data_IF_669459740765
#
_entry.id   IF_669459740765
#
_cell.length_a   1.000
_cell.length_b   1.000
_cell.length_c   1.000
_cell.angle_alpha   90.00
_cell.angle_beta   90.00
_cell.angle_gamma   90.00
#
_symmetry.space_group_name_H-M   'P 1'
#
loop_
_entity.id
_entity.type
_entity.pdbx_description
1 polymer ?
#
# COMPACT_ATOMS: atom_id res chain seq x y z
N UNK A 1 37.22 -20.19 -16.78
CA UNK A 1 36.55 -19.48 -15.45
C UNK A 1 35.55 -18.81 -15.58
N UNK A 2 34.05 -19.08 -15.85
CA UNK A 2 33.30 -18.22 -16.48
C UNK A 2 32.44 -17.34 -15.33
N UNK A 3 32.51 -16.02 -14.91
CA UNK A 3 31.80 -14.99 -14.02
C UNK A 3 30.33 -15.45 -14.51
N UNK A 4 29.40 -16.09 -13.60
CA UNK A 4 27.69 -15.60 -13.55
C UNK A 4 27.72 -14.12 -12.98
N UNK A 5 27.62 -12.99 -13.72
CA UNK A 5 27.15 -11.95 -13.06
C UNK A 5 25.54 -12.55 -12.82
N UNK A 6 25.03 -12.45 -11.50
CA UNK A 6 23.81 -12.97 -11.27
C UNK A 6 23.20 -11.16 -10.81
N UNK A 7 22.54 -10.13 -12.27
CA UNK A 7 22.11 -9.27 -11.85
C UNK A 7 20.44 -9.58 -11.67
N UNK A 8 20.26 -9.89 -10.13
CA UNK A 8 18.99 -10.48 -9.80
C UNK A 8 18.19 -8.73 -10.06
N UNK A 9 17.77 -8.67 -11.67
CA UNK A 9 16.69 -7.13 -11.23
C UNK A 9 15.55 -7.77 -10.40
N UNK A 10 15.18 -7.51 -9.79
CA UNK A 10 13.44 -7.60 -9.18
C UNK A 10 12.93 -6.85 -9.66
N UNK A 11 11.89 -7.83 -10.90
CA UNK A 11 10.64 -6.52 -11.20
C UNK A 11 10.09 -6.50 -9.80
N UNK A 12 9.35 -5.48 -10.17
CA UNK A 12 8.11 -5.17 -9.53
C UNK A 12 7.07 -4.22 -10.45
N UNK A 13 5.88 -4.53 -10.24
CA UNK A 13 5.11 -3.61 -10.70
C UNK A 13 4.12 -2.79 -9.71
N UNK A 14 4.03 -1.50 -10.28
CA UNK A 14 3.57 -0.65 -9.30
C UNK A 14 2.20 -0.26 -9.59
N UNK A 15 1.01 -0.27 -8.45
CA UNK A 15 -0.46 0.36 -9.04
C UNK A 15 -1.11 0.99 -8.07
N UNK A 16 -2.25 1.72 -8.21
CA UNK A 16 -2.74 1.95 -7.55
C UNK A 16 -3.90 0.77 -6.73
N UNK A 17 -4.14 1.19 -5.64
CA UNK A 17 -5.38 0.16 -5.17
C UNK A 17 -6.63 0.61 -5.24
N UNK A 18 -7.03 -1.01 -5.32
CA UNK A 18 -8.45 -1.47 -5.55
C UNK A 18 -9.49 -1.99 -4.36
N UNK A 19 -10.60 -2.40 -4.39
CA UNK A 19 -11.25 -2.48 -3.25
C UNK A 19 -10.61 -4.07 -3.08
N UNK A 20 -10.60 -4.81 -3.84
CA UNK A 20 -10.18 -5.93 -3.63
C UNK A 20 -8.99 -6.24 -3.21
N UNK A 21 -8.27 -5.44 -3.17
CA UNK A 21 -6.82 -5.42 -2.63
C UNK A 21 -6.93 -5.41 -0.82
N UNK A 22 -7.78 -5.26 -0.55
CA UNK A 22 -8.11 -4.59 1.00
C UNK A 22 -7.72 -5.93 1.86
N UNK A 23 -7.92 -7.03 1.48
CA UNK A 23 -7.47 -8.44 2.19
C UNK A 23 -6.01 -8.90 2.23
N UNK A 24 -5.56 -8.89 0.89
CA UNK A 24 -4.06 -8.71 0.87
C UNK A 24 -3.30 -7.34 1.45
N UNK A 25 -3.96 -6.39 1.53
CA UNK A 25 -2.96 -5.58 2.25
C UNK A 25 -3.14 -5.45 4.21
N UNK A 26 -4.21 -6.28 4.69
CA UNK A 26 -4.14 -6.43 5.85
C UNK A 26 -2.87 -7.69 5.87
N UNK A 27 -3.07 -8.60 5.42
CA UNK A 27 -2.44 -10.03 5.20
C UNK A 27 -0.68 -9.42 5.39
N UNK A 28 -0.82 -8.74 4.24
CA UNK A 28 0.92 -8.02 4.16
C UNK A 28 1.01 -7.03 5.62
N UNK A 29 0.43 -5.98 5.79
CA UNK A 29 0.53 -4.74 7.46
C UNK A 29 0.55 -5.88 8.50
N UNK A 30 -0.03 -6.97 8.84
CA UNK A 30 -0.20 -8.13 9.81
C UNK A 30 1.21 -8.87 9.75
N UNK A 31 1.57 -9.24 8.59
CA UNK A 31 2.85 -9.92 8.30
C UNK A 31 4.14 -8.95 8.75
N UNK A 32 3.88 -7.45 8.24
CA UNK A 32 5.19 -6.54 9.20
C UNK A 32 4.96 -6.45 10.60
N UNK A 33 3.44 -6.16 11.04
CA UNK A 33 3.62 -6.23 12.19
C UNK A 33 4.43 -7.55 13.16
N UNK A 34 3.74 -8.53 12.70
CA UNK A 34 5.30 -9.81 13.24
C UNK A 34 6.46 -9.60 13.40
N UNK A 35 6.72 -8.90 12.67
CA UNK A 35 8.05 -8.69 12.63
C UNK A 35 8.41 -6.91 13.21
N UNK A 36 7.80 -6.35 13.57
CA UNK A 36 8.42 -5.17 14.21
C UNK A 36 7.19 -4.65 15.10
N UNK A 37 6.76 -4.99 15.69
CA UNK A 37 6.28 -5.92 16.88
C UNK A 37 5.53 -4.21 17.82
N UNK A 38 5.03 -3.55 16.78
CA UNK A 38 4.40 -2.36 17.01
C UNK A 38 2.93 -2.05 17.80
N UNK A 39 2.09 -3.29 17.66
CA UNK A 39 1.01 -3.39 18.34
C UNK A 39 0.27 -3.20 17.37
N UNK A 40 0.25 -2.72 16.05
CA UNK A 40 -0.68 -2.34 14.85
C UNK A 40 -1.23 -3.11 14.16
N UNK A 41 -1.61 -4.33 14.64
CA UNK A 41 -2.42 -5.13 13.82
C UNK A 41 -3.71 -4.32 13.14
N UNK A 42 -4.04 -4.74 12.00
CA UNK A 42 -5.34 -4.12 11.69
C UNK A 42 -6.48 -5.63 10.98
N UNK A 43 -7.65 -5.36 10.31
CA UNK A 43 -8.35 -5.93 10.15
C UNK A 43 -9.01 -5.44 8.33
N UNK A 44 -9.61 -6.16 7.68
CA UNK A 44 -10.17 -6.01 6.53
C UNK A 44 -11.20 -4.53 6.75
N UNK A 45 -11.73 -4.99 7.87
CA UNK A 45 -13.12 -3.68 8.05
C UNK A 45 -12.45 -2.77 8.49
N UNK A 46 -11.34 -2.69 9.61
CA UNK A 46 -10.41 -0.91 9.78
C UNK A 46 -9.90 -0.99 8.61
N UNK A 47 -9.12 -1.99 7.60
CA UNK A 47 -8.89 -0.66 6.54
C UNK A 47 -10.01 -0.32 5.58
N UNK A 48 -11.60 -1.08 5.77
CA UNK A 48 -12.41 -0.26 4.73
C UNK A 48 -12.77 0.66 5.52
N UNK A 49 -12.82 0.78 6.95
CA UNK A 49 -13.42 2.30 7.10
C UNK A 49 -12.56 3.65 7.00
N UNK A 50 -11.00 3.25 7.09
CA UNK A 50 -10.24 4.07 6.98
C UNK A 50 -9.84 4.76 5.50
N UNK A 51 -10.59 3.61 4.27
CA UNK A 51 -10.53 4.17 3.14
C UNK A 51 -11.58 4.87 2.13
N UNK A 52 -12.71 4.94 3.60
CA UNK A 52 -14.03 5.48 3.08
C UNK A 52 -14.02 6.57 3.95
N UNK A 53 -12.82 7.26 4.73
CA UNK A 53 -13.21 8.49 5.54
C UNK A 53 -13.65 9.93 4.54
N UNK A 54 -14.45 10.46 4.79
CA UNK A 54 -14.59 12.09 3.66
C UNK A 54 -13.12 12.53 3.56
N UNK A 55 -12.85 12.33 2.20
CA UNK A 55 -12.20 13.41 2.01
C UNK A 55 -10.67 12.73 1.59
N UNK A 56 -10.67 11.37 1.92
CA UNK A 56 -8.97 10.52 1.30
C UNK A 56 -9.99 9.46 0.36
N UNK A 57 -8.90 9.77 -0.46
CA UNK A 57 -9.28 9.55 -1.83
C UNK A 57 -8.43 8.19 -2.37
N UNK A 58 -8.49 6.90 -1.62
CA UNK A 58 -8.12 5.84 -2.13
C UNK A 58 -7.02 5.47 -3.29
N UNK A 59 -7.46 5.85 -4.48
CA UNK A 59 -7.17 5.28 -5.58
C UNK A 59 -6.01 6.37 -6.07
N UNK A 60 -5.73 7.22 -5.44
CA UNK A 60 -4.56 8.46 -5.74
C UNK A 60 -3.69 8.02 -4.39
N UNK A 61 -3.99 8.10 -3.28
CA UNK A 61 -3.16 8.22 -2.24
C UNK A 61 -2.50 6.72 -1.78
N UNK A 62 -3.48 5.55 -2.24
CA UNK A 62 -2.31 4.28 -1.99
C UNK A 62 -2.11 4.07 -3.08
N UNK A 63 -0.64 3.06 -3.11
CA UNK A 63 0.32 2.57 -4.29
C UNK A 63 0.58 1.42 -3.53
N UNK A 64 0.13 0.08 -3.78
CA UNK A 64 0.92 -0.97 -4.00
C UNK A 64 2.11 -1.27 -5.18
N UNK A 65 2.79 -2.01 -4.83
CA UNK A 65 4.47 -3.05 -5.31
C UNK A 65 3.95 -4.21 -5.28
N UNK A 66 3.98 -4.69 -6.40
CA UNK A 66 3.83 -6.10 -6.59
C UNK A 66 5.43 -7.03 -6.79
N UNK A 67 5.38 -7.95 -6.40
CA UNK A 67 6.56 -8.88 -7.38
C UNK A 67 6.35 -10.17 -8.16
N UNK A 68 6.83 -10.84 -8.46
CA UNK A 68 7.10 -11.16 -9.58
C UNK A 68 5.80 -12.32 -9.90
N UNK A 69 5.31 -12.74 -8.27
CA UNK A 69 3.94 -13.23 -8.42
C UNK A 69 2.64 -12.96 -8.09
N UNK A 70 2.71 -11.87 -8.38
CA UNK A 70 1.51 -11.21 -8.03
C UNK A 70 1.47 -10.56 -6.38
N UNK A 71 2.08 -10.91 -5.43
CA UNK A 71 1.95 -10.57 -4.16
C UNK A 71 2.35 -9.34 -3.48
N UNK A 72 1.63 -8.73 -2.88
CA UNK A 72 2.77 -7.27 -2.36
C UNK A 72 3.53 -7.18 -1.71
N UNK A 73 4.62 -6.32 -1.90
CA UNK A 73 6.43 -7.01 -1.63
C UNK A 73 6.77 -5.19 -0.62
N UNK A 74 5.35 -4.07 -1.24
CA UNK A 74 5.81 -2.75 -0.81
C UNK A 74 4.18 -1.78 -0.83
N UNK A 75 3.56 -1.14 0.57
CA UNK A 75 2.43 -0.49 0.39
C UNK A 75 2.81 0.81 0.97
N UNK A 76 2.39 1.78 0.37
CA UNK A 76 2.07 3.07 0.92
C UNK A 76 0.92 3.90 1.16
N UNK A 77 0.97 4.30 1.92
CA UNK A 77 -0.28 5.50 2.01
C UNK A 77 -0.21 7.00 2.33
N UNK A 78 -0.83 7.65 1.55
CA UNK A 78 -0.58 9.09 1.86
C UNK A 78 -1.71 10.00 2.43
N UNK A 79 -1.94 10.54 3.86
CA UNK A 79 -2.77 11.64 4.29
C UNK A 79 -2.69 13.28 3.67
N UNK A 80 -2.91 13.37 2.35
CA UNK A 80 -3.28 14.43 1.67
C UNK A 80 -4.27 15.45 2.08
N UNK A 81 -4.41 16.01 3.00
CA UNK A 81 -5.45 17.04 3.50
C UNK A 81 -6.14 17.47 2.08
N UNK A 82 -7.15 17.50 1.60
CA UNK A 82 -8.26 18.67 0.54
C UNK A 82 -7.95 20.11 1.17
N UNK A 83 -6.87 20.63 0.33
CA UNK A 83 -6.82 22.01 0.17
C UNK A 83 -8.14 22.62 0.19
N UNK A 84 -9.23 23.19 1.00
CA UNK A 84 -9.71 24.24 0.62
C UNK A 84 -9.42 25.16 -0.33
N UNK A 85 -9.48 25.40 -1.58
CA UNK A 85 -9.33 26.88 -1.96
C UNK A 85 -10.53 27.61 -1.53
N UNK A 86 -9.69 28.47 -0.64
CA UNK A 86 -10.63 29.56 0.08
C UNK A 86 -10.67 30.65 -0.92
N UNK A 87 -11.40 30.73 -2.20
CA UNK A 87 -11.72 31.63 -2.87
C UNK A 87 -12.32 32.77 -2.25
N UNK A 88 -11.06 33.92 -2.42
CA UNK A 88 -11.27 34.96 -2.04
C UNK A 88 -11.76 36.17 -3.02
N UNK A 89 -13.11 36.06 -2.92
CA UNK A 89 -14.00 36.98 -3.43
C UNK A 89 -14.06 38.49 -2.78
#
# INVERSE_FOLDING_TARGET
MSTVILSSQKHFRMRAYEEEDLQAIANFLNTCETIDQYGQFCTVSELQAEFTEPGFEPTQNVRLWLGDTGQIIAFARLWIPQQTEISLE
#
